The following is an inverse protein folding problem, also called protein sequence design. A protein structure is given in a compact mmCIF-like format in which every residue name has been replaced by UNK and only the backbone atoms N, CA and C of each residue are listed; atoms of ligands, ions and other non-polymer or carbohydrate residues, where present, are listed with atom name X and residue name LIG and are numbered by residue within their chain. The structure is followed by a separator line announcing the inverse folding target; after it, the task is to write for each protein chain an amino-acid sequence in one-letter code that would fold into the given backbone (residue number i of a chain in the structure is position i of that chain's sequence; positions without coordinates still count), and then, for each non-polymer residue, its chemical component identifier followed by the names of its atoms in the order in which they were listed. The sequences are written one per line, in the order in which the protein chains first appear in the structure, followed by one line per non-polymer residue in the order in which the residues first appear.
data_IF_097038142108
#
_entry.id   IF_097038142108
#
_cell.length_a   1.000
_cell.length_b   1.000
_cell.length_c   1.000
_cell.angle_alpha   90.00
_cell.angle_beta   90.00
_cell.angle_gamma   90.00
#
_symmetry.space_group_name_H-M   'P 1'
#
loop_
_entity.id
_entity.type
_entity.pdbx_description
1 polymer ?
#
# COMPACT_ATOMS: atom_id res chain seq x y z
N UNK A 1 -10.48 4.93 -10.36
CA UNK A 1 -9.07 4.57 -10.18
C UNK A 1 -8.09 5.15 -10.08
N UNK A 2 -7.65 6.33 -10.29
CA UNK A 2 -6.85 7.64 -9.78
C UNK A 2 -7.26 7.64 -8.13
N UNK A 3 -8.27 7.81 -7.86
CA UNK A 3 -8.28 8.17 -6.33
C UNK A 3 -8.05 7.37 -5.29
N UNK A 4 -8.10 5.51 -5.69
CA UNK A 4 -7.40 4.00 -5.12
C UNK A 4 -5.88 4.44 -5.27
N UNK A 5 -5.46 5.17 -6.46
CA UNK A 5 -4.19 5.07 -6.55
C UNK A 5 -3.58 5.99 -5.60
N UNK A 6 -4.15 7.63 -5.61
CA UNK A 6 -3.65 8.70 -4.67
C UNK A 6 -3.67 7.97 -3.58
N UNK A 7 -4.74 7.05 -3.29
CA UNK A 7 -5.05 6.95 -1.54
C UNK A 7 -3.96 5.75 -1.21
N UNK A 8 -3.59 5.03 -2.11
CA UNK A 8 -3.12 3.62 -1.99
C UNK A 8 -1.43 4.32 -1.47
N UNK A 9 -1.10 5.79 -2.43
CA UNK A 9 0.20 6.21 -2.43
C UNK A 9 0.15 7.19 -1.29
N UNK A 10 -1.03 7.74 -0.79
CA UNK A 10 -0.84 8.65 0.40
C UNK A 10 -0.98 7.63 1.62
N UNK A 11 -1.51 6.43 1.95
CA UNK A 11 -0.92 5.41 3.14
C UNK A 11 0.38 4.93 3.12
N UNK A 12 0.97 4.67 2.26
CA UNK A 12 2.23 4.29 1.98
C UNK A 12 3.31 5.11 2.39
N UNK A 13 3.12 6.67 1.77
CA UNK A 13 3.99 7.78 1.84
C UNK A 13 3.75 7.97 4.20
N UNK A 14 2.52 8.14 4.56
CA UNK A 14 2.34 8.21 5.48
C UNK A 14 2.39 7.43 6.56
N UNK A 15 2.87 5.80 6.38
CA UNK A 15 3.85 4.45 7.05
C UNK A 15 4.73 4.79 7.13
N UNK A 16 5.57 5.01 5.59
CA UNK A 16 7.16 5.30 5.54
C UNK A 16 7.90 6.41 6.66
N UNK A 17 6.64 7.40 6.60
CA UNK A 17 6.61 9.03 7.43
C UNK A 17 6.81 8.62 8.76
N UNK A 18 5.93 7.67 9.65
CA UNK A 18 5.76 7.15 10.76
C UNK A 18 6.82 6.18 11.13
N UNK A 19 7.55 5.66 10.77
CA UNK A 19 8.39 4.94 10.07
C UNK A 19 9.71 5.25 10.67
N UNK A 20 10.46 6.89 9.63
CA UNK A 20 11.63 7.21 9.83
C UNK A 20 10.78 8.65 10.93
N UNK A 21 10.19 8.58 11.84
CA UNK A 21 10.02 9.85 12.95
C UNK A 21 10.13 8.61 14.07
N UNK A 22 9.83 7.54 14.06
CA UNK A 22 9.89 6.68 15.18
C UNK A 22 10.79 5.17 15.17
N UNK A 23 12.55 5.55 15.91
CA UNK A 23 13.07 4.49 16.16
C UNK A 23 12.53 3.65 16.70
N UNK A 24 12.69 2.12 16.14
CA UNK A 24 13.22 0.81 16.89
C UNK A 24 11.32 0.59 16.37
N UNK A 25 10.41 1.07 15.59
CA UNK A 25 9.27 0.27 15.35
C UNK A 25 9.22 -0.41 14.34
N UNK A 26 8.47 -1.59 14.35
CA UNK A 26 8.32 -2.79 14.50
C UNK A 26 7.18 -2.77 13.69
N UNK A 27 6.78 -4.03 12.52
CA UNK A 27 6.23 -4.63 11.66
C UNK A 27 4.48 -4.57 12.59
N UNK A 28 4.60 -4.54 13.51
CA UNK A 28 2.73 -4.89 14.80
C UNK A 28 2.26 -3.04 14.90
N UNK A 29 3.82 -2.04 14.70
CA UNK A 29 3.16 -0.46 15.09
C UNK A 29 2.72 -0.34 13.52
N UNK A 30 3.45 -0.61 12.31
CA UNK A 30 2.94 -0.53 11.29
C UNK A 30 1.48 -0.28 10.75
N UNK A 31 1.29 -1.72 11.26
CA UNK A 31 -0.20 -2.19 10.68
C UNK A 31 -0.88 -1.37 11.69
N UNK A 32 -0.95 -1.17 13.14
CA UNK A 32 -1.66 0.10 13.45
C UNK A 32 -1.65 1.59 13.57
N UNK A 33 -0.56 1.99 12.81
CA UNK A 33 -0.47 3.05 12.24
C UNK A 33 -1.62 3.39 11.04
N UNK A 34 -2.03 2.02 10.61
CA UNK A 34 -2.69 2.09 9.19
C UNK A 34 -4.11 1.95 9.67
N UNK A 35 -4.53 1.15 10.59
CA UNK A 35 -5.84 0.93 11.34
C UNK A 35 -6.03 2.93 12.11
N UNK A 36 -5.00 3.40 12.27
CA UNK A 36 -5.19 5.03 13.00
C UNK A 36 -5.60 5.66 11.56
N UNK A 37 -4.77 5.65 10.47
CA UNK A 37 -5.19 6.24 9.14
C UNK A 37 -6.57 6.40 8.55
N UNK A 38 -7.11 4.88 8.54
CA UNK A 38 -8.50 4.21 8.34
C UNK A 38 -9.78 5.26 9.22
N UNK A 39 -9.42 5.51 10.44
CA UNK A 39 -10.17 5.90 11.65
C UNK A 39 -9.97 7.34 11.63
N UNK A 40 -8.64 8.18 11.31
CA UNK A 40 -8.89 9.01 10.84
C UNK A 40 -8.87 10.04 9.34
N UNK A 41 -9.32 9.94 8.41
CA UNK A 41 -9.39 9.88 7.26
C UNK A 41 -10.50 9.15 6.49
N UNK A 42 -11.52 9.68 6.22
CA UNK A 42 -12.84 9.29 5.54
C UNK A 42 -12.46 8.25 4.17
N UNK A 43 -11.51 9.10 3.63
CA UNK A 43 -10.59 9.08 1.82
C UNK A 43 -10.34 7.63 2.13
N UNK A 44 -9.81 7.81 3.56
CA UNK A 44 -8.95 6.26 3.22
C UNK A 44 -9.67 5.04 4.03
N UNK A 45 -10.97 5.02 4.53
CA UNK A 45 -11.76 4.15 4.96
C UNK A 45 -12.18 3.33 3.81
N UNK A 46 -12.59 4.71 2.71
CA UNK A 46 -13.53 4.46 1.64
C UNK A 46 -12.65 3.50 0.85
N UNK A 47 -11.37 3.24 1.05
CA UNK A 47 -10.46 2.60 0.05
C UNK A 47 -10.44 1.29 1.03
N UNK A 48 -10.44 -0.05 -0.04
CA UNK A 48 -10.67 -1.67 0.62
C UNK A 48 -9.53 -1.80 1.83
N UNK A 49 -9.73 -2.07 3.03
CA UNK A 49 -8.92 -2.48 3.87
C UNK A 49 -7.37 -3.42 3.07
N UNK A 50 -7.73 -4.24 2.61
CA UNK A 50 -6.46 -4.91 1.76
C UNK A 50 -5.60 -4.48 1.03
N UNK A 51 -6.53 -3.28 0.28
CA UNK A 51 -5.28 -2.48 -0.61
C UNK A 51 -4.62 -1.32 0.34
N UNK A 52 -5.38 -1.17 1.61
CA UNK A 52 -4.70 -0.58 2.49
C UNK A 52 -3.36 -0.98 3.33
N UNK A 53 -3.70 -2.33 3.14
CA UNK A 53 -2.80 -3.57 3.95
C UNK A 53 -1.57 -3.59 3.22
N UNK A 54 -1.32 -3.85 2.00
CA UNK A 54 -0.60 -3.60 0.54
C UNK A 54 0.30 -2.68 0.76
N UNK A 55 -0.15 -1.59 0.85
CA UNK A 55 0.26 -0.29 1.39
C UNK A 55 1.39 -0.08 2.19
N UNK A 56 1.28 -0.79 3.27
CA UNK A 56 1.42 -1.00 4.37
C UNK A 56 3.10 -2.14 3.82
N UNK A 57 2.76 -3.15 3.39
CA UNK A 57 3.74 -4.59 3.29
C UNK A 57 4.57 -3.76 2.17
N UNK A 58 4.52 -3.12 1.44
CA UNK A 58 5.27 -2.24 0.44
C UNK A 58 6.13 -1.41 1.38
N UNK A 59 5.82 -1.39 2.50
CA UNK A 59 7.19 -0.11 3.31
C UNK A 59 7.78 -0.99 4.36
N UNK A 60 6.83 -2.33 4.26
CA UNK A 60 7.78 -3.44 5.28
C UNK A 60 8.73 -4.10 4.38
N UNK A 61 8.32 -3.89 3.13
CA UNK A 61 9.30 -4.75 2.38
C UNK A 61 10.39 -4.09 1.85
N UNK A 62 9.94 -2.48 1.64
CA UNK A 62 11.33 -1.64 1.59
C UNK A 62 12.37 -1.73 2.81
N UNK A 63 11.94 -1.31 3.86
CA UNK A 63 12.29 -1.21 5.11
C UNK A 63 13.29 -2.41 5.26
N UNK A 64 12.35 -3.64 5.36
CA UNK A 64 13.50 -5.19 5.57
C UNK A 64 14.74 -4.58 3.96
N UNK A 65 14.30 -5.14 2.90
CA UNK A 65 15.27 -4.73 1.89
C UNK A 65 16.37 -3.68 2.38
N UNK A 66 16.40 -2.63 3.01
CA UNK A 66 17.05 -1.78 3.03
C UNK A 66 17.99 -2.38 4.63
N UNK A 67 17.50 -2.62 5.17
CA UNK A 67 18.36 -3.59 6.73
C UNK A 67 19.27 -4.68 6.16
N UNK A 68 18.66 -5.40 5.15
CA UNK A 68 19.01 -6.80 4.39
C UNK A 68 20.34 -6.16 3.47
N UNK A 69 19.91 -5.40 3.04
CA UNK A 69 21.45 -4.79 2.21
C UNK A 69 22.05 -4.08 3.05
N UNK A 70 21.94 -3.49 4.26
CA UNK A 70 22.92 -2.78 4.88
C UNK A 70 24.14 -4.34 5.35
N UNK A 71 23.12 -5.03 5.53
CA UNK A 71 23.46 -6.42 6.97
C UNK A 71 24.73 -7.06 5.79
N UNK A 72 24.31 -7.39 4.63
CA UNK A 72 25.71 -7.65 3.50
C UNK A 72 25.97 -7.20 3.09
N UNK A 73 26.47 -5.90 3.60
CA UNK A 73 27.13 -4.84 3.11
C UNK A 73 27.72 -4.89 1.04
N UNK A 74 25.90 -4.89 0.52
CA UNK A 74 25.88 -4.87 -0.69
C UNK A 74 26.00 -3.34 -0.77
N UNK A 75 27.00 -3.42 -2.07
CA UNK A 75 27.73 -2.26 -3.06
C UNK A 75 26.45 -1.48 -3.46
N UNK A 76 26.22 -0.12 -3.50
CA UNK A 76 25.53 0.50 -4.48
C UNK A 76 23.86 0.29 -4.40
N UNK A 77 23.41 -0.55 -2.80
CA UNK A 77 22.18 -1.00 -3.16
C UNK A 77 21.81 -0.92 -1.59
N UNK A 78 22.31 0.20 -0.49
CA UNK A 78 22.24 0.69 0.51
C UNK A 78 21.37 1.92 0.79
N UNK A 79 20.01 2.28 0.04
CA UNK A 79 19.64 3.10 -0.27
C UNK A 79 18.49 3.02 0.84
N UNK A 80 18.63 3.81 1.77
CA UNK A 80 17.04 4.58 2.75
C UNK A 80 15.69 4.42 1.82
N UNK A 81 14.64 3.94 2.45
CA UNK A 81 13.45 4.06 1.47
C UNK A 81 12.74 5.37 1.56
N UNK A 82 12.39 5.97 0.43
CA UNK A 82 12.25 6.74 0.13
C UNK A 82 10.47 7.42 -0.39
N UNK A 83 9.61 8.18 -0.43
CA UNK A 83 8.71 8.64 -0.43
C UNK A 83 7.86 8.12 -2.13
N UNK A 84 7.46 7.99 -2.47
CA UNK A 84 6.75 8.12 -3.59
C UNK A 84 5.95 8.74 -3.98
N UNK A 85 6.51 9.60 -5.41
CA UNK A 85 6.21 10.58 -6.18
C UNK A 85 4.88 10.68 -7.35
N UNK A 86 5.31 9.54 -7.70
CA UNK A 86 4.48 8.74 -9.14
C UNK A 86 4.15 7.42 -8.56
N UNK A 87 2.59 7.09 -8.25
CA UNK A 87 2.46 5.59 -8.53
C UNK A 87 1.11 6.00 -9.88
N UNK A 88 1.23 4.73 -10.56
CA UNK A 88 0.12 4.21 -11.25
C UNK A 88 -0.66 2.84 -11.44
N UNK A 89 -0.02 2.23 -10.34
CA UNK A 89 -1.38 0.67 -9.52
C UNK A 89 -1.39 0.96 -8.12
N UNK A 90 -2.08 0.27 -7.91
CA UNK A 90 -3.30 -0.38 -6.78
C UNK A 90 -3.17 -1.94 -6.31
N UNK A 91 -2.95 -2.22 -5.70
CA UNK A 91 -2.94 -3.79 -5.67
C UNK A 91 -4.08 -4.53 -4.35
N UNK A 92 -4.56 -5.28 -5.22
CA UNK A 92 -5.95 -5.79 -3.94
C UNK A 92 -5.52 -7.62 -4.11
N UNK A 93 -5.55 -7.90 -2.99
CA UNK A 93 -4.99 -9.16 -2.96
C UNK A 93 -5.87 -10.42 -2.55
N UNK A 94 -6.38 -10.38 -1.65
CA UNK A 94 -7.63 -11.73 -1.42
C UNK A 94 -9.22 -10.89 -1.73
N UNK A 95 -9.60 -9.51 -1.69
CA UNK A 95 -10.53 -8.72 -1.34
C UNK A 95 -10.99 -7.49 -2.28
N UNK A 96 -11.89 -7.04 -2.20
CA UNK A 96 -12.14 -5.80 -2.97
C UNK A 96 -12.61 -5.93 -4.56
N UNK A 97 -12.27 -7.11 -4.93
CA UNK A 97 -13.12 -7.45 -6.61
C UNK A 97 -13.69 -8.45 -6.54
N UNK A 98 -14.34 -8.73 -7.72
CA UNK A 98 -14.85 -10.31 -8.14
C UNK A 98 -14.77 -10.30 -9.73
N UNK A 99 -14.61 -11.63 -9.98
CA UNK A 99 -14.38 -12.03 -11.07
C UNK A 99 -15.68 -12.03 -12.14
N UNK A 100 -16.32 -11.79 -13.31
CA UNK A 100 -17.20 -11.46 -13.87
C UNK A 100 -17.46 -13.40 -14.15
N UNK A 101 -18.11 -14.17 -14.30
CA UNK A 101 -18.87 -15.45 -14.51
C UNK A 101 -18.03 -16.14 -15.18
N UNK A 102 -18.65 -15.21 -16.44
CA UNK A 102 -18.20 -15.53 -18.30
C UNK A 102 -17.45 -14.63 -19.17
N UNK A 103 -17.37 -13.24 -18.75
CA UNK A 103 -16.66 -12.47 -19.68
C UNK A 103 -15.32 -12.29 -18.74
N UNK A 104 -13.85 -12.16 -19.84
CA UNK A 104 -12.88 -11.36 -19.39
C UNK A 104 -12.92 -10.30 -18.74
N UNK A 105 -13.74 -10.10 -17.24
CA UNK A 105 -13.70 -8.91 -16.81
C UNK A 105 -13.84 -9.21 -15.18
N UNK A 106 -13.09 -7.73 -14.38
CA UNK A 106 -12.82 -7.87 -13.12
C UNK A 106 -13.93 -6.61 -12.60
N UNK A 107 -14.91 -6.71 -11.78
CA UNK A 107 -15.72 -5.73 -10.73
C UNK A 107 -14.96 -5.54 -9.30
N UNK A 108 -14.16 -4.17 -9.20
CA UNK A 108 -13.83 -4.08 -8.21
C UNK A 108 -15.02 -3.10 -6.97
N UNK A 109 -14.88 -3.50 -5.98
CA UNK A 109 -16.10 -3.11 -4.72
C UNK A 109 -15.68 -2.21 -3.91
N UNK A 110 -14.59 -1.58 -4.14
CA UNK A 110 -14.56 -0.51 -3.29
C UNK A 110 -15.20 0.46 -3.27
N UNK A 111 -15.16 1.46 -2.50
CA UNK A 111 -16.07 3.07 -2.84
C UNK A 111 -15.19 3.99 -3.55
N UNK A 112 -14.07 3.51 -3.88
CA UNK A 112 -13.14 4.21 -5.00
C UNK A 112 -13.37 4.83 -6.56
N UNK A 113 -14.69 4.09 -6.86
CA UNK A 113 -15.42 4.39 -7.90
C UNK A 113 -14.36 3.69 -8.96
N UNK A 114 -14.08 2.70 -9.04
CA UNK A 114 -13.20 2.26 -9.95
C UNK A 114 -14.34 1.08 -10.86
N UNK A 115 -14.78 0.20 -10.64
CA UNK A 115 -16.02 -0.31 -11.32
C UNK A 115 -15.72 -1.62 -11.63
N UNK A 116 -15.78 -1.88 -13.24
CA UNK A 116 -15.53 -3.22 -13.92
C UNK A 116 -14.53 -2.55 -14.67
N UNK A 117 -13.69 -3.50 -15.33
CA UNK A 117 -12.37 -3.49 -15.64
C UNK A 117 -12.22 -4.63 -16.72
N UNK A 118 -12.23 -4.94 -18.04
CA UNK A 118 -12.13 -5.47 -18.75
C UNK A 118 -10.50 -6.12 -18.84
N UNK A 119 -10.20 -7.35 -18.79
CA UNK A 119 -8.95 -8.35 -18.88
C UNK A 119 -8.90 -8.17 -20.54
N UNK A 120 -7.39 -8.01 -20.53
CA UNK A 120 -6.98 -8.32 -21.94
C UNK A 120 -6.20 -9.25 -22.17
#
# INVERSE_FOLDING_TARGET
MDEAIRTAKFVRNKVLRYWMDNRGIGKKQLYQYNTQLRAEYSFVKELNSHACQVSVENVERAIKRFFDNCKNQKPGKKGYPRFKKHSRSVEYKTSGWKLHPSKRRIQFLDKKGIGELKLH
#
